data_IF_496017121224
#
_entry.id   IF_496017121224
#
_cell.length_a   1.000
_cell.length_b   1.000
_cell.length_c   1.000
_cell.angle_alpha   90.00
_cell.angle_beta   90.00
_cell.angle_gamma   90.00
#
_symmetry.space_group_name_H-M   'P 1'
#
loop_
_entity.id
_entity.type
_entity.pdbx_description
1 polymer ?
#
# COMPACT_ATOMS: atom_id res chain seq x y z
N UNK A 1 26.67 19.99 7.87
CA UNK A 1 25.29 20.41 7.84
C UNK A 1 25.32 21.20 6.47
N UNK A 2 24.46 20.64 5.36
CA UNK A 2 24.08 21.08 4.24
C UNK A 2 23.13 22.22 4.68
N UNK A 3 23.06 23.11 4.04
CA UNK A 3 22.44 24.08 3.50
C UNK A 3 21.33 24.03 2.72
N UNK A 4 20.24 23.47 3.14
CA UNK A 4 19.38 23.45 1.46
C UNK A 4 18.27 24.23 1.89
N UNK A 5 18.02 25.29 0.91
CA UNK A 5 17.52 26.27 1.45
C UNK A 5 15.92 26.11 1.18
N UNK A 6 14.81 26.19 2.00
CA UNK A 6 13.89 25.75 2.34
C UNK A 6 13.21 26.96 2.29
N UNK A 7 12.13 27.37 0.97
CA UNK A 7 11.27 28.70 0.39
C UNK A 7 9.59 28.23 1.35
N UNK A 8 9.57 26.81 1.07
CA UNK A 8 8.03 26.06 1.32
C UNK A 8 8.74 24.80 1.97
N UNK A 9 8.21 24.32 2.98
CA UNK A 9 8.53 23.25 4.29
C UNK A 9 9.16 23.50 5.02
N UNK A 10 9.36 22.36 5.93
CA UNK A 10 10.37 22.79 7.08
C UNK A 10 11.14 21.36 6.84
N UNK A 11 12.79 21.72 7.13
CA UNK A 11 13.89 20.75 6.79
C UNK A 11 13.86 19.22 8.24
N UNK A 12 13.01 20.04 9.14
CA UNK A 12 12.75 18.96 9.84
C UNK A 12 11.55 18.04 9.90
N UNK A 13 11.09 18.02 9.26
CA UNK A 13 9.65 17.40 8.83
C UNK A 13 9.40 17.19 7.10
N UNK A 14 10.72 17.21 6.07
CA UNK A 14 10.09 17.06 4.71
C UNK A 14 8.94 16.36 4.17
N UNK A 15 8.07 16.56 3.05
CA UNK A 15 7.45 15.96 2.51
C UNK A 15 7.51 14.74 2.03
N UNK A 16 9.07 14.31 1.61
CA UNK A 16 9.25 13.20 0.46
C UNK A 16 9.14 13.42 -0.61
N UNK A 17 8.79 14.95 -0.94
CA UNK A 17 8.48 15.15 -2.43
C UNK A 17 9.14 17.11 -2.15
N UNK A 18 10.10 17.43 -3.31
CA UNK A 18 9.91 18.76 -3.67
C UNK A 18 10.23 18.97 -4.89
N UNK A 19 9.85 20.41 -5.14
CA UNK A 19 10.18 21.23 -6.23
C UNK A 19 11.57 22.09 -5.70
N UNK A 20 12.31 21.78 -7.21
CA UNK A 20 13.99 22.62 -6.61
C UNK A 20 13.54 24.11 -8.15
N UNK A 21 14.27 25.12 -7.32
CA UNK A 21 13.93 26.17 -8.91
C UNK A 21 15.28 26.90 -9.27
N UNK A 22 15.58 27.21 -9.99
CA UNK A 22 16.96 27.98 -10.15
C UNK A 22 16.98 29.03 -11.20
N UNK A 23 18.16 30.05 -10.69
CA UNK A 23 18.12 30.99 -11.82
C UNK A 23 19.36 30.96 -12.51
N UNK A 24 18.82 31.61 -13.93
CA UNK A 24 19.77 31.82 -15.26
C UNK A 24 19.81 33.28 -15.90
N UNK A 25 20.07 34.36 -15.27
CA UNK A 25 19.91 35.14 -15.85
C UNK A 25 18.55 36.14 -15.73
N UNK A 26 17.92 35.66 -14.63
CA UNK A 26 16.52 36.10 -14.07
C UNK A 26 15.59 35.14 -14.80
N UNK A 27 16.09 34.10 -15.87
CA UNK A 27 14.84 33.36 -16.36
C UNK A 27 14.96 31.95 -15.14
N UNK A 28 13.06 31.83 -14.51
CA UNK A 28 13.32 30.11 -13.71
C UNK A 28 13.59 29.45 -14.43
N UNK A 29 14.24 28.57 -13.92
CA UNK A 29 14.57 27.04 -13.98
C UNK A 29 14.01 25.94 -13.25
N UNK A 30 13.07 24.85 -13.31
CA UNK A 30 12.60 23.99 -12.23
C UNK A 30 12.96 22.81 -12.52
N UNK A 31 12.61 21.69 -11.22
CA UNK A 31 13.12 20.39 -11.25
C UNK A 31 12.38 19.60 -10.25
N UNK A 32 11.86 18.50 -10.38
CA UNK A 32 10.86 17.74 -9.37
C UNK A 32 12.45 16.81 -8.65
N UNK A 33 11.98 16.59 -7.17
CA UNK A 33 12.71 15.36 -6.55
C UNK A 33 12.39 14.42 -5.67
N UNK A 34 11.87 13.41 -5.76
CA UNK A 34 11.34 12.78 -5.34
C UNK A 34 12.18 11.88 -4.27
N UNK A 35 11.69 11.44 -2.79
CA UNK A 35 12.11 10.20 -2.13
C UNK A 35 11.35 8.99 -1.63
N UNK A 36 11.95 8.14 -2.49
CA UNK A 36 11.05 7.09 -2.80
C UNK A 36 10.76 5.93 -1.91
N UNK A 37 9.39 5.81 -1.30
CA UNK A 37 9.50 4.77 0.10
C UNK A 37 9.70 3.22 -0.05
N UNK A 38 9.96 2.98 -1.49
CA UNK A 38 10.16 1.90 -1.98
C UNK A 38 11.31 1.82 -2.88
N UNK A 39 12.15 0.64 -2.40
CA UNK A 39 13.46 0.13 -3.00
C UNK A 39 13.34 -0.86 -3.90
N UNK A 40 13.61 -0.37 -5.22
CA UNK A 40 13.40 -1.34 -6.63
C UNK A 40 14.31 -2.54 -6.42
N UNK A 41 14.24 -3.78 -5.78
CA UNK A 41 15.17 -4.37 -5.69
C UNK A 41 16.12 -5.16 -6.22
N UNK A 42 15.74 -4.99 -7.24
CA UNK A 42 15.99 -5.02 -8.85
C UNK A 42 15.73 -5.02 -10.23
N UNK A 43 15.58 -2.86 -10.68
CA UNK A 43 15.50 -2.11 -11.26
C UNK A 43 16.17 -3.00 -12.56
N UNK A 44 16.50 -3.85 -13.02
CA UNK A 44 16.95 -4.09 -14.46
C UNK A 44 16.03 -5.46 -14.96
N UNK A 45 14.88 -5.48 -14.16
CA UNK A 45 13.59 -6.15 -14.13
C UNK A 45 12.57 -5.06 -15.31
N UNK A 46 12.66 -4.26 -15.17
CA UNK A 46 12.36 -2.50 -15.58
C UNK A 46 13.23 -1.96 -16.94
N UNK A 47 14.47 -2.55 -17.27
CA UNK A 47 15.67 -1.90 -18.58
C UNK A 47 14.72 -2.88 -19.51
N UNK A 48 14.52 -2.71 -20.92
CA UNK A 48 14.29 -3.13 -21.65
C UNK A 48 15.50 -3.84 -22.38
N UNK A 49 15.25 -5.08 -22.81
CA UNK A 49 16.87 -5.91 -22.98
C UNK A 49 17.39 -5.28 -23.80
N UNK A 50 16.91 -4.37 -25.32
CA UNK A 50 18.19 -3.58 -25.82
C UNK A 50 18.68 -2.40 -25.25
N UNK A 51 18.64 -1.80 -24.08
CA UNK A 51 19.75 -0.86 -22.99
C UNK A 51 20.69 -1.71 -22.01
N UNK A 52 20.50 -3.12 -22.18
CA UNK A 52 21.35 -3.73 -21.26
C UNK A 52 22.68 -3.79 -21.68
N UNK A 53 22.74 -3.68 -22.89
CA UNK A 53 24.42 -3.65 -23.72
C UNK A 53 25.06 -2.71 -23.56
N UNK A 54 24.34 -1.55 -23.24
CA UNK A 54 24.50 -0.17 -23.56
C UNK A 54 24.69 0.69 -22.15
N UNK A 55 24.06 0.54 -21.35
CA UNK A 55 24.67 1.04 -19.59
C UNK A 55 25.29 0.15 -19.32
N UNK A 56 26.14 0.81 -18.70
CA UNK A 56 27.08 -0.12 -17.86
C UNK A 56 26.85 -0.49 -16.28
N UNK A 57 27.41 -1.42 -16.03
CA UNK A 57 26.37 -2.17 -14.51
C UNK A 57 26.85 -1.19 -13.85
N UNK A 58 27.93 -0.95 -13.30
CA UNK A 58 27.81 0.37 -12.13
C UNK A 58 27.27 1.66 -12.29
N UNK A 59 26.70 2.32 -13.89
CA UNK A 59 25.41 2.97 -13.47
C UNK A 59 24.09 1.91 -13.17
N UNK A 60 23.63 1.11 -13.53
CA UNK A 60 22.85 0.52 -12.80
C UNK A 60 22.81 0.56 -11.45
N UNK A 61 23.82 -0.39 -11.04
CA UNK A 61 24.41 -0.70 -9.55
C UNK A 61 24.39 0.75 -8.77
N UNK A 62 24.26 2.24 -9.29
CA UNK A 62 24.42 3.27 -8.59
C UNK A 62 22.64 3.91 -8.75
N UNK A 63 21.85 3.50 -10.03
CA UNK A 63 20.35 3.84 -10.04
C UNK A 63 19.47 2.69 -8.83
N UNK A 64 19.96 1.47 -8.88
CA UNK A 64 19.59 0.51 -8.08
C UNK A 64 19.25 1.07 -6.60
N UNK A 65 20.91 1.82 -6.32
CA UNK A 65 20.84 2.04 -5.39
C UNK A 65 20.33 3.51 -4.46
N UNK A 66 20.06 3.80 -5.49
CA UNK A 66 19.06 5.53 -5.74
C UNK A 66 18.29 5.32 -5.34
N UNK A 67 17.52 5.77 -3.58
CA UNK A 67 16.06 6.41 -3.13
C UNK A 67 15.54 7.00 -3.69
N UNK A 68 16.36 7.93 -4.27
CA UNK A 68 15.80 9.29 -4.92
C UNK A 68 15.85 9.74 -6.67
N UNK A 69 14.76 10.33 -6.79
CA UNK A 69 14.78 10.79 -7.91
C UNK A 69 14.62 11.94 -8.64
N UNK A 70 15.54 12.47 -9.80
CA UNK A 70 15.08 13.59 -10.16
C UNK A 70 14.28 13.89 -11.31
N UNK A 71 14.00 14.70 -11.30
CA UNK A 71 13.20 14.78 -13.01
C UNK A 71 12.05 16.19 -13.28
N UNK A 72 13.16 16.65 -14.72
CA UNK A 72 13.53 16.10 -15.45
C UNK A 72 15.57 15.56 -15.33
N UNK A 73 16.15 14.82 -15.81
CA UNK A 73 17.54 14.71 -15.21
C UNK A 73 18.29 15.91 -15.16
N UNK A 74 17.61 17.26 -15.56
CA UNK A 74 18.26 18.62 -15.16
C UNK A 74 17.40 19.33 -15.00
N UNK A 75 17.92 20.90 -14.41
CA UNK A 75 16.12 22.01 -14.40
C UNK A 75 16.00 22.37 -15.86
N UNK A 76 14.59 22.03 -16.24
CA UNK A 76 13.57 23.11 -17.13
C UNK A 76 13.53 24.61 -16.95
N UNK A 77 12.95 25.03 -17.98
CA UNK A 77 12.81 26.31 -18.05
C UNK A 77 11.16 26.29 -17.48
N UNK A 78 10.96 26.84 -16.71
CA UNK A 78 9.64 27.08 -16.03
C UNK A 78 8.38 28.11 -16.35
N UNK A 79 7.43 27.75 -17.16
CA UNK A 79 6.80 29.06 -18.19
C UNK A 79 6.01 30.13 -17.15
N UNK A 80 6.01 29.76 -15.89
CA UNK A 80 5.36 31.10 -15.24
C UNK A 80 6.71 31.22 -14.26
N UNK A 81 5.90 32.16 -13.25
CA UNK A 81 6.86 33.05 -12.05
C UNK A 81 6.85 32.33 -10.67
N UNK A 82 8.10 32.51 -9.67
CA UNK A 82 8.03 32.14 -9.02
C UNK A 82 6.53 32.73 -7.64
N UNK A 83 5.94 33.01 -8.26
CA UNK A 83 4.68 33.48 -7.83
C UNK A 83 3.52 32.47 -7.82
N UNK A 84 3.19 31.86 -8.82
CA UNK A 84 2.75 30.81 -9.54
C UNK A 84 3.49 29.81 -9.18
N UNK A 85 4.36 29.36 -9.20
CA UNK A 85 5.88 28.33 -8.64
C UNK A 85 5.05 28.01 -7.66
N UNK A 86 5.38 29.35 -6.78
CA UNK A 86 4.98 29.17 -4.95
C UNK A 86 3.49 28.80 -4.51
N UNK A 87 2.59 28.88 -5.42
CA UNK A 87 0.94 28.74 -4.96
C UNK A 87 0.69 27.40 -5.76
N UNK A 88 1.50 26.79 -6.33
CA UNK A 88 1.38 25.58 -7.05
C UNK A 88 1.89 24.34 -6.16
N UNK A 89 3.32 24.59 -5.55
CA UNK A 89 3.90 23.67 -4.34
C UNK A 89 3.12 23.76 -3.14
N UNK A 90 2.64 24.87 -2.99
CA UNK A 90 1.26 24.95 -1.86
C UNK A 90 -0.14 23.97 -1.75
N UNK A 91 -0.66 23.81 -3.36
CA UNK A 91 -1.76 23.35 -3.77
C UNK A 91 -1.45 21.74 -3.50
N UNK A 92 -0.42 21.34 -4.26
CA UNK A 92 0.53 19.93 -4.06
C UNK A 92 1.18 19.43 -3.09
N UNK A 93 1.16 20.30 -1.78
CA UNK A 93 1.96 20.37 -0.60
C UNK A 93 3.38 19.50 -1.21
N UNK A 94 3.78 20.12 -2.14
CA UNK A 94 5.84 19.71 -2.40
C UNK A 94 6.44 21.06 -1.54
N UNK A 95 7.18 20.49 -0.78
CA UNK A 95 8.34 21.39 -0.11
C UNK A 95 9.04 22.24 -1.70
N UNK A 96 9.70 23.61 -1.65
CA UNK A 96 10.11 24.10 -2.61
C UNK A 96 11.48 24.74 -1.85
N UNK A 97 12.56 24.06 -2.77
CA UNK A 97 13.97 24.74 -2.48
C UNK A 97 14.30 25.82 -3.40
N UNK A 98 15.51 26.36 -2.71
CA UNK A 98 16.19 27.08 -4.28
C UNK A 98 17.25 26.38 -4.05
N UNK A 99 17.66 26.35 -5.41
CA UNK A 99 18.83 25.61 -5.75
C UNK A 99 19.82 26.77 -6.42
N UNK A 100 19.69 27.91 -6.26
CA UNK A 100 20.90 28.95 -6.71
C UNK A 100 20.83 29.20 -8.22
N UNK A 101 22.33 30.00 -8.93
CA UNK A 101 21.99 29.86 -9.99
C UNK A 101 22.70 28.69 -10.66
N UNK A 102 22.41 28.58 -12.04
CA UNK A 102 23.00 27.99 -12.82
C UNK A 102 23.43 28.62 -14.67
N UNK A 103 24.08 27.54 -14.88
CA UNK A 103 24.29 27.95 -16.05
C UNK A 103 23.77 26.95 -17.11
N UNK A 104 23.02 27.33 -17.85
CA UNK A 104 21.70 26.55 -19.33
C UNK A 104 23.33 26.05 -20.02
N UNK A 105 24.54 27.03 -20.52
CA UNK A 105 25.30 26.29 -21.52
C UNK A 105 26.14 25.10 -21.21
N UNK A 106 25.75 25.22 -19.53
CA UNK A 106 26.57 23.65 -19.57
C UNK A 106 25.67 22.76 -18.58
N UNK A 107 24.94 22.15 -19.30
CA UNK A 107 24.03 21.24 -18.67
C UNK A 107 24.16 20.19 -17.70
N UNK A 108 25.40 19.74 -17.33
CA UNK A 108 26.46 18.56 -17.07
C UNK A 108 26.33 19.11 -15.47
N UNK A 109 26.63 19.97 -15.34
CA UNK A 109 26.67 21.13 -14.22
C UNK A 109 25.57 20.96 -13.10
N UNK A 110 24.65 22.03 -14.17
CA UNK A 110 23.15 21.75 -13.20
C UNK A 110 22.87 20.64 -13.34
N UNK A 111 22.87 19.83 -14.00
CA UNK A 111 22.31 17.99 -13.38
C UNK A 111 22.90 17.63 -11.97
N UNK A 112 24.63 17.97 -12.09
CA UNK A 112 25.09 17.36 -10.96
C UNK A 112 24.93 18.21 -9.80
N UNK A 113 24.77 19.69 -9.67
CA UNK A 113 23.70 20.69 -8.75
C UNK A 113 22.48 19.77 -8.63
N UNK A 114 21.51 19.26 -9.09
CA UNK A 114 20.29 19.15 -9.12
C UNK A 114 20.58 17.87 -8.11
N UNK A 115 21.38 16.97 -8.89
CA UNK A 115 21.43 15.46 -7.88
C UNK A 115 22.22 15.28 -6.72
N UNK A 116 23.20 16.94 -6.60
CA UNK A 116 23.36 16.83 -5.38
C UNK A 116 22.39 17.37 -4.24
N UNK A 117 21.23 18.47 -4.58
CA UNK A 117 20.26 18.55 -4.12
C UNK A 117 19.38 17.48 -3.50
N UNK A 118 19.41 16.64 -4.26
CA UNK A 118 18.50 15.60 -4.50
C UNK A 118 19.04 14.54 -2.95
N UNK A 119 20.06 14.46 -3.53
CA UNK A 119 20.81 13.65 -2.18
C UNK A 119 21.26 13.89 -1.04
N UNK A 120 21.12 15.30 -1.01
CA UNK A 120 20.93 16.13 0.29
C UNK A 120 19.82 16.12 0.66
N UNK A 121 18.79 15.92 -0.06
CA UNK A 121 17.05 16.06 0.13
C UNK A 121 16.27 14.73 0.88
N UNK A 122 17.55 13.55 0.25
CA UNK A 122 17.26 12.17 0.03
C UNK A 122 17.31 11.68 2.18
N UNK A 123 18.61 12.96 1.87
CA UNK A 123 18.94 12.21 3.63
C UNK A 123 17.80 12.78 4.72
N UNK A 124 17.58 14.14 4.42
CA UNK A 124 16.75 14.70 5.19
C UNK A 124 15.11 13.91 5.26
N UNK A 125 14.69 13.38 4.34
CA UNK A 125 13.61 12.01 4.60
C UNK A 125 14.61 10.55 5.31
N UNK A 126 15.72 10.40 4.90
CA UNK A 126 16.46 9.12 5.93
C UNK A 126 16.05 9.23 7.31
N UNK A 127 16.63 10.67 7.64
CA UNK A 127 16.61 10.82 9.08
C UNK A 127 14.70 10.96 9.91
N UNK A 128 14.24 11.63 9.00
CA UNK A 128 12.94 12.22 9.57
C UNK A 128 11.52 10.71 9.28
N UNK A 129 11.81 9.88 8.33
CA UNK A 129 10.80 9.08 8.18
C UNK A 129 11.83 7.78 8.50
N UNK A 130 12.87 7.24 8.64
CA UNK A 130 13.81 5.82 8.94
C UNK A 130 13.89 6.34 10.45
N UNK A 131 14.93 7.18 10.29
CA UNK A 131 15.89 7.61 12.01
C UNK A 131 14.98 7.67 13.08
N UNK A 132 13.62 8.79 13.08
CA UNK A 132 12.58 9.17 14.29
C UNK A 132 11.83 8.28 13.87
N UNK A 133 11.64 6.46 13.63
CA UNK A 133 10.96 5.49 13.97
C UNK A 133 9.20 6.05 13.28
N UNK A 134 9.21 6.66 12.01
CA UNK A 134 8.01 7.17 11.78
C UNK A 134 7.30 6.52 10.83
N UNK A 135 8.45 5.87 10.43
CA UNK A 135 7.78 4.25 9.06
C UNK A 135 7.65 3.49 9.89
N UNK A 136 8.66 2.67 11.05
CA UNK A 136 8.11 2.13 12.15
C UNK A 136 6.91 1.92 12.88
N UNK A 137 6.94 3.60 13.02
CA UNK A 137 5.32 3.61 13.84
C UNK A 137 4.52 3.77 12.88
N UNK A 138 4.18 3.88 11.62
CA UNK A 138 3.16 3.86 11.00
C UNK A 138 3.06 2.66 10.50
N UNK A 139 4.45 1.31 10.37
CA UNK A 139 4.03 0.33 10.42
C UNK A 139 3.51 -0.32 11.30
N UNK A 140 4.10 0.25 12.10
CA UNK A 140 3.48 -0.29 14.05
C UNK A 140 2.41 0.40 14.41
N UNK A 141 1.88 1.47 13.69
CA UNK A 141 0.28 1.85 13.89
C UNK A 141 -0.81 0.77 13.44
N UNK A 142 -0.06 -0.04 11.84
CA UNK A 142 -0.65 -0.90 11.20
C UNK A 142 -1.05 -2.05 12.30
N UNK A 143 0.00 -2.55 12.92
CA UNK A 143 0.42 -3.48 13.80
C UNK A 143 0.02 -3.35 15.20
N UNK A 144 0.15 -2.73 15.81
CA UNK A 144 -0.50 -1.69 17.26
C UNK A 144 -1.92 -1.30 17.46
N UNK A 145 -2.49 -1.52 16.16
CA UNK A 145 -4.03 -1.13 15.63
C UNK A 145 -4.41 -2.49 15.19
N UNK A 146 -4.01 -3.22 14.97
CA UNK A 146 -3.85 -4.97 15.35
C UNK A 146 -4.26 -5.38 16.59
N UNK A 147 -3.34 -4.82 17.53
CA UNK A 147 -3.97 -5.23 18.83
C UNK A 147 -4.85 -4.40 19.57
N UNK A 148 -5.40 -3.00 19.20
CA UNK A 148 -7.03 -2.81 19.36
C UNK A 148 -8.36 -3.46 18.92
N UNK A 149 -8.20 -4.88 19.09
CA UNK A 149 -9.57 -5.46 19.01
C UNK A 149 -10.69 -4.43 18.98
N UNK A 150 -11.38 -4.42 17.88
CA UNK A 150 -12.71 -4.24 17.99
C UNK A 150 -13.12 -3.43 16.50
N UNK A 151 -12.46 -2.59 15.96
CA UNK A 151 -12.92 -1.77 14.92
C UNK A 151 -12.31 -1.22 13.55
N UNK A 152 -11.17 -2.02 13.41
CA UNK A 152 -10.53 -2.22 11.97
C UNK A 152 -11.14 -3.20 10.77
N UNK A 153 -12.08 -4.35 11.33
CA UNK A 153 -12.25 -4.64 10.12
C UNK A 153 -13.09 -4.95 9.17
N UNK A 154 -14.34 -3.72 9.87
CA UNK A 154 -15.52 -3.38 8.77
C UNK A 154 -14.46 -2.24 7.60
N UNK A 155 -14.11 -1.44 7.46
CA UNK A 155 -13.19 -0.57 6.77
C UNK A 155 -12.32 -1.45 6.00
N UNK A 156 -12.04 -2.45 6.27
CA UNK A 156 -11.43 -3.40 5.13
C UNK A 156 -12.11 -4.10 4.33
N UNK A 157 -13.15 -4.59 4.89
CA UNK A 157 -14.17 -5.53 4.04
C UNK A 157 -14.64 -4.75 3.11
N UNK A 158 -15.25 -3.51 4.03
CA UNK A 158 -16.48 -2.92 2.89
C UNK A 158 -15.78 -2.26 1.82
N UNK A 159 -14.19 -2.55 1.14
CA UNK A 159 -14.10 -2.44 -0.34
C UNK A 159 -13.95 -3.24 -0.68
N UNK A 160 -13.76 -4.79 -0.52
CA UNK A 160 -13.72 -6.06 -1.02
C UNK A 160 -15.01 -5.92 -2.00
N UNK A 161 -15.12 -6.72 -3.08
CA UNK A 161 -16.01 -7.28 -3.92
C UNK A 161 -16.34 -8.43 -3.21
N UNK A 162 -18.04 -9.04 -3.86
CA UNK A 162 -18.25 -10.00 -2.75
C UNK A 162 -17.44 -11.59 -3.26
N UNK A 163 -16.94 -11.84 -4.14
CA UNK A 163 -16.06 -12.74 -4.20
C UNK A 163 -14.69 -12.77 -3.35
N UNK A 164 -14.17 -11.96 -3.14
CA UNK A 164 -13.05 -11.79 -2.06
C UNK A 164 -13.56 -11.59 -0.89
N UNK A 165 -14.74 -11.52 -0.25
CA UNK A 165 -15.31 -11.53 1.05
C UNK A 165 -15.84 -12.69 1.15
N UNK A 166 -16.33 -13.43 0.54
CA UNK A 166 -16.27 -15.48 0.23
C UNK A 166 -15.00 -16.01 0.47
N UNK A 167 -13.76 -15.61 -0.07
CA UNK A 167 -12.57 -15.93 0.06
C UNK A 167 -12.14 -15.69 1.31
N UNK A 168 -11.96 -14.55 1.57
CA UNK A 168 -11.68 -13.79 2.96
C UNK A 168 -12.30 -14.82 4.06
N UNK A 169 -13.73 -14.94 3.97
CA UNK A 169 -14.30 -15.81 4.99
C UNK A 169 -13.97 -17.45 4.60
N UNK A 170 -13.65 -17.67 3.75
CA UNK A 170 -12.89 -19.59 3.79
C UNK A 170 -11.72 -19.43 4.22
N UNK A 171 -10.66 -18.42 4.13
CA UNK A 171 -9.12 -18.60 4.92
C UNK A 171 -9.65 -18.30 6.38
N UNK A 172 -10.86 -17.47 7.00
CA UNK A 172 -10.86 -17.26 8.47
C UNK A 172 -11.69 -18.59 9.14
N UNK A 173 -12.58 -19.52 8.55
CA UNK A 173 -12.77 -20.89 8.37
C UNK A 173 -11.57 -21.73 8.71
N UNK A 174 -10.65 -21.43 7.76
CA UNK A 174 -9.71 -22.63 7.96
C UNK A 174 -8.36 -22.07 8.78
N UNK A 175 -8.34 -21.04 9.50
CA UNK A 175 -7.68 -20.49 10.61
C UNK A 175 -8.50 -21.02 12.01
N UNK A 176 -9.64 -20.83 12.13
CA UNK A 176 -10.63 -21.51 13.60
C UNK A 176 -10.71 -22.89 13.02
N UNK A 177 -10.49 -23.93 12.19
CA UNK A 177 -10.21 -25.63 12.24
C UNK A 177 -8.84 -25.54 12.86
N UNK A 178 -7.88 -24.64 12.27
CA UNK A 178 -6.47 -24.65 13.06
C UNK A 178 -6.44 -24.24 14.49
N UNK A 179 -6.61 -23.32 14.65
CA UNK A 179 -7.32 -22.87 16.42
C UNK A 179 -7.67 -23.68 16.91
N UNK A 180 -8.98 -24.55 16.67
CA UNK A 180 -9.61 -25.65 17.28
C UNK A 180 -8.76 -26.91 17.80
N UNK A 181 -7.96 -26.79 16.27
CA UNK A 181 -7.06 -28.61 16.86
C UNK A 181 -6.05 -27.95 17.57
N UNK A 182 -5.75 -26.84 17.94
CA UNK A 182 -4.65 -26.64 19.03
C UNK A 182 -5.32 -25.48 20.38
N UNK A 183 -6.63 -25.90 20.23
CA UNK A 183 -7.29 -25.29 21.51
C UNK A 183 -7.30 -23.82 21.74
N UNK A 184 -6.89 -22.92 20.88
CA UNK A 184 -7.00 -21.77 21.02
C UNK A 184 -8.05 -20.67 20.77
N UNK A 185 -8.82 -21.11 22.46
CA UNK A 185 -9.89 -20.39 22.28
C UNK A 185 -10.47 -18.21 21.73
N UNK A 186 -9.48 -18.14 22.50
CA UNK A 186 -9.57 -16.63 22.00
C UNK A 186 -8.96 -16.03 20.57
N UNK A 187 -8.28 -16.93 20.10
CA UNK A 187 -8.11 -16.95 18.37
C UNK A 187 -9.53 -17.03 17.14
N UNK A 188 -10.65 -18.31 18.27
CA UNK A 188 -11.16 -18.77 17.57
C UNK A 188 -12.82 -17.77 17.95
N UNK A 189 -12.39 -16.87 18.93
CA UNK A 189 -13.20 -15.60 19.01
C UNK A 189 -13.12 -14.81 18.33
N UNK A 190 -11.99 -14.42 18.37
CA UNK A 190 -11.67 -13.04 17.24
C UNK A 190 -12.16 -13.19 15.88
N UNK A 191 -11.72 -14.53 15.27
CA UNK A 191 -12.10 -15.02 13.68
C UNK A 191 -13.53 -14.75 13.61
N UNK A 192 -14.29 -15.31 14.92
CA UNK A 192 -15.85 -14.93 14.85
C UNK A 192 -16.33 -13.55 14.60
N UNK A 193 -15.92 -12.62 15.28
CA UNK A 193 -16.10 -11.41 15.28
C UNK A 193 -16.11 -10.81 13.72
N UNK A 194 -14.74 -11.38 13.32
CA UNK A 194 -14.36 -10.77 11.61
C UNK A 194 -15.66 -11.56 11.00
N UNK A 195 -16.39 -12.81 11.02
CA UNK A 195 -17.04 -13.43 10.30
C UNK A 195 -18.71 -12.26 10.53
N UNK A 196 -18.70 -12.03 11.75
CA UNK A 196 -20.06 -11.39 11.60
C UNK A 196 -19.73 -9.65 10.76
N UNK A 197 -18.51 -8.86 11.04
CA UNK A 197 -18.25 -7.81 10.17
C UNK A 197 -18.54 -8.10 8.63
N UNK A 198 -18.03 -9.86 8.37
CA UNK A 198 -18.34 -10.19 6.74
C UNK A 198 -19.87 -10.16 6.41
N UNK A 199 -20.55 -10.91 7.31
CA UNK A 199 -21.82 -10.59 7.47
C UNK A 199 -22.61 -9.63 6.73
N UNK A 200 -22.65 -8.39 6.98
CA UNK A 200 -23.34 -7.34 6.71
C UNK A 200 -23.21 -7.01 5.11
N UNK A 201 -21.81 -7.51 5.37
CA UNK A 201 -21.52 -6.96 3.79
C UNK A 201 -21.97 -7.69 2.32
N UNK A 202 -22.69 -8.87 3.00
CA UNK A 202 -23.15 -10.08 1.82
C UNK A 202 -24.26 -9.93 1.97
N UNK A 203 -24.78 -10.91 0.85
CA UNK A 203 -26.09 -11.00 0.77
C UNK A 203 -26.73 -11.68 1.50
N UNK A 204 -28.24 -11.63 2.43
CA UNK A 204 -28.98 -12.80 3.37
C UNK A 204 -28.93 -13.79 3.04
N UNK A 205 -29.44 -14.22 1.62
CA UNK A 205 -29.54 -15.75 1.01
C UNK A 205 -28.10 -16.36 1.08
N UNK A 206 -26.58 -16.31 1.76
CA UNK A 206 -25.32 -16.29 1.77
C UNK A 206 -25.20 -17.64 2.94
N UNK A 207 -26.75 -17.23 3.78
CA UNK A 207 -26.66 -18.14 5.34
C UNK A 207 -25.36 -17.97 5.94
N UNK A 208 -24.86 -16.98 5.84
CA UNK A 208 -23.17 -16.49 6.86
C UNK A 208 -23.72 -16.53 8.43
N UNK A 209 -25.45 -16.64 9.17
CA UNK A 209 -25.68 -16.81 9.95
C UNK A 209 -25.51 -17.84 10.32
N UNK A 210 -25.84 -18.97 9.66
CA UNK A 210 -25.61 -20.38 9.82
C UNK A 210 -23.96 -20.85 9.85
N UNK A 211 -23.18 -20.18 9.25
CA UNK A 211 -21.95 -20.49 9.56
C UNK A 211 -21.43 -20.26 10.62
N UNK A 212 -21.42 -18.77 11.74
CA UNK A 212 -21.45 -18.77 12.86
C UNK A 212 -21.82 -19.26 13.95
N UNK A 213 -23.22 -20.23 13.86
CA UNK A 213 -23.92 -20.89 14.40
C UNK A 213 -22.78 -22.40 14.43
N UNK A 214 -22.80 -22.60 13.58
CA UNK A 214 -21.92 -24.05 13.33
C UNK A 214 -20.54 -23.88 13.19
N UNK A 215 -19.53 -23.35 13.85
CA UNK A 215 -18.63 -22.71 14.49
C UNK A 215 -18.78 -22.49 15.58
N UNK A 216 -19.59 -22.41 16.48
CA UNK A 216 -19.66 -22.65 17.96
C UNK A 216 -20.01 -24.08 18.29
N UNK A 217 -20.37 -24.61 17.59
CA UNK A 217 -20.87 -25.77 18.04
C UNK A 217 -19.68 -27.14 17.89
N UNK A 218 -18.73 -26.61 17.10
CA UNK A 218 -17.32 -27.49 17.25
C UNK A 218 -16.86 -28.41 16.94
N UNK A 219 -18.46 -29.20 16.32
CA UNK A 219 -17.98 -31.07 15.62
C UNK A 219 -18.44 -31.11 14.16
N UNK A 220 -17.61 -32.64 14.28
CA UNK A 220 -17.48 -32.88 12.94
C UNK A 220 -18.41 -32.66 11.95
N UNK A 221 -19.65 -32.86 12.15
CA UNK A 221 -21.21 -32.74 10.95
C UNK A 221 -21.08 -31.20 10.77
N UNK A 222 -21.03 -30.31 12.14
CA UNK A 222 -20.70 -28.77 11.90
C UNK A 222 -19.77 -28.49 11.20
N UNK A 223 -18.62 -28.82 11.15
CA UNK A 223 -17.78 -28.71 10.03
C UNK A 223 -18.06 -29.02 8.03
N UNK A 224 -18.95 -30.30 8.00
CA UNK A 224 -19.20 -30.26 6.78
C UNK A 224 -19.98 -30.11 6.74
N UNK A 225 -21.09 -29.38 7.45
CA UNK A 225 -22.25 -28.49 7.31
C UNK A 225 -21.60 -26.99 6.78
N UNK A 226 -20.63 -26.02 7.15
CA UNK A 226 -19.59 -25.00 7.03
C UNK A 226 -19.66 -25.08 5.55
N UNK A 227 -18.76 -26.20 5.56
CA UNK A 227 -18.21 -26.49 3.99
C UNK A 227 -19.49 -26.35 3.15
N UNK A 228 -20.33 -27.19 2.77
CA UNK A 228 -21.37 -27.03 2.32
C UNK A 228 -22.22 -26.03 2.11
N UNK A 229 -22.27 -25.03 3.12
CA UNK A 229 -22.41 -23.11 3.34
C UNK A 229 -21.72 -22.85 2.43
N UNK A 230 -20.33 -22.90 2.45
CA UNK A 230 -19.98 -22.23 1.79
C UNK A 230 -19.64 -22.56 -0.03
N UNK A 231 -19.77 -24.22 -0.16
CA UNK A 231 -19.89 -23.98 -1.52
C UNK A 231 -21.17 -23.24 -1.94
N UNK A 232 -22.15 -23.47 -1.15
CA UNK A 232 -23.22 -22.77 -1.55
C UNK A 232 -23.44 -21.41 -2.11
N UNK A 233 -22.32 -21.02 -0.93
CA UNK A 233 -22.01 -19.17 -1.46
C UNK A 233 -21.86 -18.85 -2.63
N UNK A 234 -20.54 -19.62 -2.82
CA UNK A 234 -19.89 -19.90 -3.98
C UNK A 234 -20.71 -19.90 -5.17
N UNK A 235 -21.66 -20.89 -5.21
CA UNK A 235 -22.44 -21.56 -6.20
C UNK A 235 -23.75 -20.13 -7.06
N UNK A 236 -24.12 -19.52 -5.90
CA UNK A 236 -25.21 -18.50 -5.55
C UNK A 236 -24.23 -17.33 -6.33
N UNK A 237 -22.82 -16.89 -6.08
CA UNK A 237 -22.10 -15.93 -6.68
C UNK A 237 -22.19 -16.13 -8.53
N UNK A 238 -22.08 -17.53 -8.87
CA UNK A 238 -21.48 -17.85 -10.22
C UNK A 238 -22.84 -18.18 -10.77
N UNK A 239 -23.69 -18.40 -10.37
CA UNK A 239 -25.46 -18.26 -10.61
C UNK A 239 -25.52 -19.70 -11.03
N UNK A 240 -25.04 -20.76 -10.35
CA UNK A 240 -25.50 -22.30 -10.74
C UNK A 240 -26.58 -22.79 -9.59
N UNK A 241 -27.47 -22.02 -10.69
CA UNK A 241 -28.45 -22.90 -9.35
C UNK A 241 -28.51 -24.44 -9.15
N UNK A 242 -28.53 -25.29 -10.43
CA UNK A 242 -28.54 -26.54 -10.26
C UNK A 242 -27.59 -27.12 -8.86
N UNK A 243 -26.57 -26.50 -8.90
CA UNK A 243 -25.65 -27.13 -7.55
C UNK A 243 -25.95 -26.65 -6.62
N UNK A 244 -26.21 -25.19 -6.36
CA UNK A 244 -27.21 -24.90 -5.05
C UNK A 244 -28.36 -25.40 -5.15
N UNK A 245 -29.28 -26.28 -5.58
CA UNK A 245 -30.40 -27.15 -5.18
C UNK A 245 -29.57 -28.63 -4.46
N UNK A 246 -28.72 -29.30 -5.21
CA UNK A 246 -27.85 -30.24 -4.60
C UNK A 246 -27.48 -29.56 -3.40
N UNK A 247 -26.77 -29.35 -3.34
CA UNK A 247 -25.78 -28.35 -1.76
C UNK A 247 -27.12 -27.97 -1.04
N UNK A 248 -28.03 -27.64 -1.35
CA UNK A 248 -29.62 -27.40 -0.22
C UNK A 248 -30.48 -29.02 -0.18
N UNK A 249 -30.33 -29.81 -0.51
CA UNK A 249 -31.02 -31.07 -0.44
C UNK A 249 -29.52 -31.84 0.12
N UNK A 250 -28.15 -31.64 0.16
CA UNK A 250 -27.40 -32.59 1.16
C UNK A 250 -27.20 -31.93 2.63
N UNK A 251 -27.56 -30.54 2.90
CA UNK A 251 -28.03 -29.81 3.89
C UNK A 251 -28.95 -30.76 4.95
N UNK A 252 -30.43 -30.57 4.04
CA UNK A 252 -31.28 -31.43 4.38
C UNK A 252 -31.05 -32.64 5.08
N UNK A 253 -30.27 -33.50 4.66
CA UNK A 253 -30.22 -34.83 4.85
C UNK A 253 -29.02 -34.81 6.09
N UNK A 254 -28.07 -34.05 5.94
CA UNK A 254 -27.51 -33.96 7.36
C UNK A 254 -28.08 -33.29 8.18
N UNK A 255 -28.93 -32.24 8.19
CA UNK A 255 -29.40 -31.81 9.41
C UNK A 255 -30.63 -32.44 9.99
N UNK A 256 -31.23 -33.93 9.17
CA UNK A 256 -32.03 -34.90 9.64
C UNK A 256 -31.65 -36.12 10.57
N UNK A 257 -30.40 -36.12 9.82
CA UNK A 257 -29.75 -37.43 11.11
C UNK A 257 -28.73 -36.61 11.92
N UNK A 258 -30.03 -37.10 13.37
CA UNK A 258 -29.97 -36.94 14.80
C UNK A 258 -29.32 -38.44 14.90
#
# INVERSE_FOLDING_TARGET
MTDLKFIIGDPSTPSGHAMVYFDSDGILYAAYIIDLPITAEDISKYIPPIYKEQIDQLEIDKMMNKKNLAYPLGPEKYEGDLISLKKLCKIRKDDLLYGGTIEIINPINSMSKLNQIADEYSELCKKFFDENLIIGEIFKKSSNDLNNKNIKDENTYSIMNEANLLTELTKIIGEIDYAETNNEKETIRIQVEKIKSIKDLLPANRKIDEIIFHVNESNEKSKEIISILLLRAFSLLNEDYIKVQELENMLIRLESEN
#
